data_IF_902486341819
#
_entry.id   IF_902486341819
#
_cell.length_a   1.000
_cell.length_b   1.000
_cell.length_c   1.000
_cell.angle_alpha   90.00
_cell.angle_beta   90.00
_cell.angle_gamma   90.00
#
_symmetry.space_group_name_H-M   'P 1'
#
loop_
_entity.id
_entity.type
_entity.pdbx_description
1 polymer ?
#
# COMPACT_ATOMS: atom_id res chain seq x y z
N UNK A 1 9.51 -2.44 -1.48
CA UNK A 1 8.88 -3.63 -1.51
C UNK A 1 8.86 -4.32 -0.25
N UNK A 2 7.54 -5.02 0.05
CA UNK A 2 6.86 -5.52 1.22
C UNK A 2 8.30 -6.81 1.20
N UNK A 3 8.49 -7.57 2.60
CA UNK A 3 9.33 -8.29 2.72
C UNK A 3 7.92 -10.04 3.06
N UNK A 4 8.25 -10.93 3.23
CA UNK A 4 7.65 -11.77 3.37
C UNK A 4 6.84 -12.09 4.62
N UNK A 5 7.58 -11.40 5.57
CA UNK A 5 7.06 -11.21 6.86
C UNK A 5 6.17 -10.11 6.92
N UNK A 6 5.58 -9.35 6.32
CA UNK A 6 4.97 -8.29 6.46
C UNK A 6 3.59 -8.23 5.39
N UNK A 7 4.23 -9.49 4.61
CA UNK A 7 3.21 -10.31 3.90
C UNK A 7 2.69 -10.59 5.57
N UNK A 8 3.04 -11.76 5.87
CA UNK A 8 1.91 -12.19 7.19
C UNK A 8 1.93 -11.80 8.13
N UNK A 9 2.42 -10.35 8.62
CA UNK A 9 1.86 -9.38 9.74
C UNK A 9 0.65 -8.81 8.86
N UNK A 10 0.52 -8.35 7.82
CA UNK A 10 -1.12 -8.30 6.73
C UNK A 10 -2.14 -8.94 6.91
N UNK A 11 -1.40 -10.02 6.71
CA UNK A 11 -2.89 -11.52 6.29
C UNK A 11 -3.54 -11.36 7.99
N UNK A 12 -2.49 -11.18 9.52
CA UNK A 12 -2.93 -11.50 10.55
C UNK A 12 -3.65 -10.33 11.17
N UNK A 13 -3.64 -9.53 10.68
CA UNK A 13 -4.63 -7.49 10.70
C UNK A 13 -6.08 -8.08 10.10
N UNK A 14 -6.73 -7.42 10.98
CA UNK A 14 -8.53 -7.53 10.70
C UNK A 14 -8.93 -6.47 9.71
N UNK A 15 -9.72 -6.68 8.97
CA UNK A 15 -10.27 -6.26 7.78
C UNK A 15 -10.30 -4.64 7.90
N UNK A 16 -10.38 -4.36 8.79
CA UNK A 16 -10.40 -2.59 9.07
C UNK A 16 -8.94 -1.90 9.19
N UNK A 17 -8.05 -2.57 9.82
CA UNK A 17 -6.59 -2.54 9.45
C UNK A 17 -6.30 -2.41 8.89
N UNK A 18 -6.20 -3.58 7.98
CA UNK A 18 -6.18 -3.38 6.47
C UNK A 18 -6.77 -2.54 5.59
N UNK A 19 -7.84 -1.62 5.48
CA UNK A 19 -8.55 -0.84 5.25
C UNK A 19 -7.89 0.50 6.10
N UNK A 20 -7.91 0.81 6.84
CA UNK A 20 -6.79 1.39 6.95
C UNK A 20 -5.38 1.95 6.78
N UNK A 21 -4.54 0.60 6.38
CA UNK A 21 -3.81 0.51 5.91
C UNK A 21 -3.64 0.85 4.89
N UNK A 22 -4.31 0.67 4.06
CA UNK A 22 -4.92 1.10 2.58
C UNK A 22 -4.70 2.21 2.34
N UNK A 23 -5.96 3.26 3.02
CA UNK A 23 -5.99 4.85 2.91
C UNK A 23 -5.12 5.50 3.40
N UNK A 24 -3.93 4.64 4.07
CA UNK A 24 -2.83 5.52 4.08
C UNK A 24 -1.96 5.57 3.48
N UNK A 25 -1.34 4.56 2.01
CA UNK A 25 -0.88 3.88 1.00
C UNK A 25 -1.16 4.76 0.54
N UNK A 26 -2.18 4.93 0.07
CA UNK A 26 -3.46 5.91 -0.69
C UNK A 26 -2.86 7.17 -0.50
N UNK A 27 -2.62 7.90 0.02
CA UNK A 27 -2.35 9.09 0.96
C UNK A 27 -0.83 9.83 0.64
N UNK A 28 -0.13 8.72 0.81
CA UNK A 28 1.39 8.39 0.59
C UNK A 28 1.85 8.76 -0.65
N UNK A 29 1.20 8.00 -1.58
CA UNK A 29 1.03 7.98 -3.60
C UNK A 29 0.43 9.18 -3.85
N UNK A 30 -0.67 9.69 -3.29
CA UNK A 30 -0.94 11.14 -3.94
C UNK A 30 -0.18 12.29 -3.76
N UNK A 31 0.97 12.36 -1.82
CA UNK A 31 1.78 12.93 -1.85
C UNK A 31 3.05 13.08 -2.95
N UNK A 32 3.24 11.47 -3.18
CA UNK A 32 4.41 11.29 -3.96
C UNK A 32 4.14 11.89 -5.30
N UNK A 33 3.15 12.04 -5.59
CA UNK A 33 2.75 12.80 -6.90
C UNK A 33 2.45 13.68 -7.04
N UNK A 34 2.15 14.45 -6.38
CA UNK A 34 2.62 15.98 -6.18
C UNK A 34 3.75 16.24 -6.26
N UNK A 35 4.70 15.28 -5.75
CA UNK A 35 6.13 15.84 -5.22
C UNK A 35 6.88 15.68 -6.47
N UNK A 36 6.39 14.55 -7.41
CA UNK A 36 6.77 14.07 -8.75
C UNK A 36 6.30 15.56 -9.94
N UNK A 37 5.23 15.81 -9.73
CA UNK A 37 4.91 16.51 -10.14
C UNK A 37 5.09 18.50 -10.54
N UNK A 38 5.51 18.77 -9.15
CA UNK A 38 6.50 19.89 -9.00
C UNK A 38 8.11 19.78 -9.14
N UNK A 39 8.11 18.51 -9.73
CA UNK A 39 9.78 18.46 -9.78
C UNK A 39 10.77 18.26 -8.24
N UNK A 40 10.06 18.32 -7.30
CA UNK A 40 10.36 17.99 -5.82
C UNK A 40 10.67 17.02 -5.42
N UNK A 41 10.47 15.63 -6.47
CA UNK A 41 10.80 14.45 -6.31
C UNK A 41 12.17 13.58 -7.16
N UNK A 42 13.47 13.48 -6.86
CA UNK A 42 14.47 12.84 -7.45
C UNK A 42 14.04 11.94 -8.21
N UNK A 43 13.76 10.51 -7.16
CA UNK A 43 13.34 9.23 -7.51
C UNK A 43 11.87 9.04 -7.76
N UNK A 44 11.46 8.57 -8.77
CA UNK A 44 9.75 8.26 -9.05
C UNK A 44 10.15 6.72 -8.73
N UNK A 45 10.81 5.80 -8.11
CA UNK A 45 10.75 4.64 -7.77
C UNK A 45 10.10 4.77 -6.18
N UNK A 46 9.84 5.05 -5.68
CA UNK A 46 9.12 5.62 -4.69
C UNK A 46 7.56 5.26 -4.27
N UNK A 47 7.40 5.76 -6.28
CA UNK A 47 5.72 5.81 -6.51
C UNK A 47 5.73 4.45 -6.99
N UNK A 48 6.46 3.73 -8.25
CA UNK A 48 6.13 2.22 -8.16
C UNK A 48 6.22 1.50 -6.72
N UNK A 49 7.48 1.64 -5.54
CA UNK A 49 7.26 1.06 -4.73
C UNK A 49 5.39 1.20 -4.04
N UNK A 50 5.24 2.69 -3.47
CA UNK A 50 3.62 2.41 -2.71
C UNK A 50 2.74 1.63 -3.58
N UNK A 51 2.61 1.66 -4.90
CA UNK A 51 2.14 1.49 -5.98
C UNK A 51 1.72 0.05 -5.77
N UNK A 52 2.71 -1.18 -5.47
CA UNK A 52 2.88 -2.11 -4.85
C UNK A 52 2.31 -2.43 -3.91
N UNK A 53 2.73 -1.93 -2.77
CA UNK A 53 2.21 -1.82 -1.56
C UNK A 53 0.57 -1.93 -1.47
N UNK A 54 -0.05 -0.83 -2.05
CA UNK A 54 -1.26 -0.98 -2.38
C UNK A 54 -1.80 -2.09 -2.31
N UNK A 55 -1.26 -2.42 -3.77
CA UNK A 55 -2.13 -3.44 -4.51
C UNK A 55 -2.07 -5.07 -3.92
N UNK A 56 -0.42 -5.12 -3.03
CA UNK A 56 -1.02 -6.43 -2.08
C UNK A 56 -1.53 -6.02 -1.09
N UNK A 57 -1.63 -4.81 -0.68
CA UNK A 57 -2.85 -4.72 0.68
C UNK A 57 -4.17 -4.81 0.16
N UNK A 58 -4.78 -4.33 -0.93
CA UNK A 58 -6.06 -5.18 -2.03
C UNK A 58 -5.95 -6.22 -2.20
N UNK A 59 -5.18 -6.74 -2.39
CA UNK A 59 -5.12 -8.34 -2.56
C UNK A 59 -5.85 -9.28 -1.58
N UNK A 60 -4.97 -8.81 0.39
CA UNK A 60 -5.13 -9.23 0.76
C UNK A 60 -6.46 -9.62 1.59
N UNK A 61 -7.07 -7.65 1.16
CA UNK A 61 -8.40 -7.91 1.71
C UNK A 61 -9.29 -8.56 1.11
N UNK A 62 -8.91 -8.82 -0.43
CA UNK A 62 -9.61 -9.46 -1.08
C UNK A 62 -10.40 -10.79 -0.85
N UNK A 63 -8.41 -11.26 -0.53
CA UNK A 63 -9.04 -12.68 0.12
C UNK A 63 -9.65 -12.85 1.41
N UNK A 64 -9.47 -12.20 2.25
CA UNK A 64 -10.51 -11.82 3.35
C UNK A 64 -11.77 -12.02 3.47
N UNK A 65 -12.15 -10.81 2.33
CA UNK A 65 -13.47 -11.10 2.15
C UNK A 65 -14.17 -12.40 1.48
N UNK A 66 -13.33 -13.05 0.92
CA UNK A 66 -14.03 -13.75 -0.51
C UNK A 66 -13.80 -15.44 0.65
N UNK A 67 -13.18 -15.14 1.66
CA UNK A 67 -12.62 -16.40 2.74
C UNK A 67 -13.51 -16.49 3.79
N UNK A 68 -14.74 -15.74 3.70
CA UNK A 68 -15.66 -15.84 4.95
C UNK A 68 -16.66 -16.83 4.91
#
# INVERSE_FOLDING_TARGET
MMKAKELKEFRGLSLEKLQEKLQELKKDLFMLRMQHATNQLDNPMQIAAVKKDIARVKTIIREKETNI
#
